data_IF_096639974499
#
_entry.id   IF_096639974499
#
_cell.length_a   1.000
_cell.length_b   1.000
_cell.length_c   1.000
_cell.angle_alpha   90.00
_cell.angle_beta   90.00
_cell.angle_gamma   90.00
#
_symmetry.space_group_name_H-M   'P 1'
#
loop_
_entity.id
_entity.type
_entity.pdbx_description
1 polymer ?
#
# COMPACT_ATOMS: atom_id res chain seq x y z
N UNK A 1 -5.25 -16.08 -1.12
CA UNK A 1 -4.76 -15.04 -0.14
C UNK A 1 -5.42 -13.83 0.77
N UNK A 2 -5.74 -13.41 -0.12
CA UNK A 2 -6.39 -11.82 0.80
C UNK A 2 -8.35 -11.94 -0.05
N UNK A 3 -8.82 -12.76 -0.51
CA UNK A 3 -9.92 -12.40 -0.96
C UNK A 3 -10.52 -12.02 -2.60
N UNK A 4 -9.18 -11.52 -3.08
CA UNK A 4 -9.40 -10.54 -4.12
C UNK A 4 -9.52 -11.25 -5.65
N UNK A 5 -10.33 -10.71 -5.93
CA UNK A 5 -10.99 -11.50 -7.63
C UNK A 5 -10.29 -10.66 -8.78
N UNK A 6 -9.19 -9.66 -8.60
CA UNK A 6 -9.00 -8.58 -9.93
C UNK A 6 -8.19 -7.74 -9.53
N UNK A 7 -7.35 -7.69 -8.32
CA UNK A 7 -6.30 -6.57 -7.93
C UNK A 7 -5.11 -7.56 -8.43
N UNK A 8 -3.95 -7.12 -9.13
CA UNK A 8 -2.91 -7.65 -9.86
C UNK A 8 -1.78 -7.08 -8.86
N UNK A 9 -1.75 -6.32 -8.13
CA UNK A 9 -0.70 -5.92 -7.49
C UNK A 9 -1.02 -6.13 -5.57
N UNK A 10 -0.32 -6.32 -4.71
CA UNK A 10 -0.26 -6.48 -3.45
C UNK A 10 -0.82 -4.75 -2.81
N UNK A 11 -0.55 -3.75 -3.19
CA UNK A 11 -0.79 -2.46 -2.47
C UNK A 11 -2.17 -2.04 -3.76
N UNK A 12 -2.24 -2.16 -5.14
CA UNK A 12 -3.78 -1.70 -5.11
C UNK A 12 -5.17 -2.48 -4.20
N UNK A 13 -4.49 -3.96 -4.27
CA UNK A 13 -5.56 -4.42 -3.19
C UNK A 13 -5.81 -3.65 -1.77
N UNK A 14 -4.94 -3.51 -1.34
CA UNK A 14 -4.77 -2.55 -0.03
C UNK A 14 -5.43 -1.32 -0.22
N UNK A 15 -4.85 -0.60 -1.11
CA UNK A 15 -5.66 0.57 -1.51
C UNK A 15 -7.00 0.52 -1.64
N UNK A 16 -7.54 -0.48 -2.36
CA UNK A 16 -9.22 -0.69 -2.63
C UNK A 16 -9.66 -1.15 -1.81
N UNK A 17 -9.09 -1.79 -0.32
CA UNK A 17 -10.03 -2.13 0.66
C UNK A 17 -9.89 -0.72 1.74
N UNK A 18 -8.93 -0.33 1.49
CA UNK A 18 -9.08 1.08 2.37
C UNK A 18 -9.76 1.71 2.22
N UNK A 19 -9.78 2.96 0.68
CA UNK A 19 -11.41 3.43 0.12
C UNK A 19 -12.27 2.46 0.75
N UNK A 20 -12.42 1.22 0.49
CA UNK A 20 -13.79 0.45 1.39
C UNK A 20 -14.90 0.70 2.22
N UNK A 21 -13.16 0.43 3.17
CA UNK A 21 -12.83 0.94 4.50
C UNK A 21 -13.73 2.35 4.96
N UNK A 22 -12.80 3.74 4.22
CA UNK A 22 -13.26 4.52 4.82
C UNK A 22 -14.60 5.04 4.52
N UNK A 23 -14.87 4.89 3.54
CA UNK A 23 -16.38 5.63 3.01
C UNK A 23 -17.37 5.33 3.37
N UNK A 24 -17.11 4.39 4.91
CA UNK A 24 -17.63 3.50 5.45
C UNK A 24 -18.40 4.93 7.15
N UNK A 25 -17.83 6.13 6.88
CA UNK A 25 -17.47 6.38 8.24
C UNK A 25 -17.66 6.20 9.50
N UNK A 26 -16.81 4.67 9.55
CA UNK A 26 -16.49 4.00 10.62
C UNK A 26 -14.60 4.11 10.55
N UNK A 27 -14.19 4.15 11.81
CA UNK A 27 -12.54 4.31 11.44
C UNK A 27 -12.00 2.61 11.17
N UNK A 28 -10.83 3.15 10.17
CA UNK A 28 -10.39 1.69 9.48
C UNK A 28 -9.39 1.17 10.63
N UNK A 29 -9.95 -0.08 10.88
CA UNK A 29 -9.47 -1.33 11.26
C UNK A 29 -8.29 -1.85 10.44
N UNK A 30 -6.85 -1.36 10.48
CA UNK A 30 -5.73 -1.04 10.07
C UNK A 30 -5.32 -2.79 9.98
N UNK A 31 -5.90 -3.49 11.08
CA UNK A 31 -5.40 -4.83 10.74
C UNK A 31 -6.05 -6.17 9.78
N UNK A 32 -7.66 -4.91 9.28
CA UNK A 32 -7.88 -5.87 8.22
C UNK A 32 -7.71 -5.87 6.94
N UNK A 33 -6.68 -4.73 6.67
CA UNK A 33 -5.99 -4.50 5.58
C UNK A 33 -4.74 -5.41 4.97
N UNK A 34 -5.07 -5.82 4.04
CA UNK A 34 -3.76 -6.69 3.35
C UNK A 34 -2.16 -6.00 3.77
N UNK A 35 -1.13 -6.86 3.98
CA UNK A 35 0.20 -5.87 4.26
C UNK A 35 0.53 -5.60 3.46
N UNK A 36 1.47 -4.78 3.06
CA UNK A 36 2.24 -3.30 2.14
C UNK A 36 2.58 -4.69 0.99
N UNK A 37 3.31 -4.65 -0.17
CA UNK A 37 4.15 -5.46 -0.95
C UNK A 37 5.59 -5.50 -0.48
N UNK A 38 5.95 -4.74 -0.07
CA UNK A 38 7.20 -4.47 0.45
C UNK A 38 7.48 -5.06 1.71
N UNK A 39 6.32 -5.36 2.86
CA UNK A 39 6.34 -6.33 4.00
C UNK A 39 6.07 -7.30 3.69
N UNK A 40 5.49 -7.49 2.51
CA UNK A 40 5.22 -8.87 1.86
C UNK A 40 6.76 -9.64 1.49
N UNK A 41 7.79 -9.03 0.52
CA UNK A 41 8.52 -8.91 0.37
C UNK A 41 9.67 -9.39 1.19
N UNK A 42 9.64 -8.18 2.41
CA UNK A 42 10.15 -8.79 3.26
C UNK A 42 10.34 -10.14 4.16
N UNK A 43 8.79 -10.62 4.42
CA UNK A 43 8.62 -11.69 5.17
C UNK A 43 8.97 -12.86 4.37
N UNK A 44 8.93 -13.02 2.78
CA UNK A 44 9.15 -13.72 1.65
C UNK A 44 10.46 -14.11 2.09
N UNK A 45 11.49 -13.16 2.07
CA UNK A 45 13.40 -13.44 2.22
C UNK A 45 13.46 -13.88 3.63
N UNK A 46 12.60 -13.43 4.68
CA UNK A 46 12.87 -14.28 6.02
C UNK A 46 12.51 -15.77 6.23
N UNK A 47 11.42 -15.79 5.18
CA UNK A 47 11.10 -17.31 5.56
C UNK A 47 12.27 -17.99 4.46
N UNK A 48 12.54 -17.53 3.73
CA UNK A 48 13.56 -18.21 2.60
C UNK A 48 15.11 -18.53 3.73
N UNK A 49 15.51 -17.52 4.30
CA UNK A 49 16.44 -17.49 5.20
C UNK A 49 16.23 -18.24 6.27
N UNK A 50 15.31 -18.72 6.88
CA UNK A 50 15.19 -19.22 8.47
C UNK A 50 15.34 -21.01 7.96
N UNK A 51 14.57 -21.61 6.14
CA UNK A 51 14.39 -22.44 5.51
C UNK A 51 16.20 -22.93 5.43
N UNK A 52 16.52 -21.69 4.65
CA UNK A 52 18.46 -21.86 4.54
C UNK A 52 19.00 -22.64 5.58
N UNK A 53 18.78 -22.00 6.90
CA UNK A 53 19.64 -22.25 7.85
C UNK A 53 19.22 -23.62 8.65
N UNK A 54 17.70 -24.50 8.34
CA UNK A 54 17.57 -25.28 8.92
C UNK A 54 17.71 -26.37 7.88
N UNK A 55 18.53 -26.16 7.07
CA UNK A 55 19.30 -27.02 5.50
C UNK A 55 21.10 -27.07 5.92
N UNK A 56 21.24 -26.14 6.97
CA UNK A 56 22.48 -25.97 7.48
C UNK A 56 23.48 -25.33 6.49
N UNK A 57 22.46 -24.68 5.58
CA UNK A 57 23.10 -23.59 4.67
C UNK A 57 23.39 -22.38 5.15
N UNK A 58 24.78 -22.67 5.60
CA UNK A 58 25.42 -21.04 6.11
C UNK A 58 25.91 -20.09 5.34
N UNK A 59 26.00 -20.47 3.82
CA UNK A 59 26.28 -19.57 3.01
C UNK A 59 25.43 -18.18 2.80
N UNK A 60 24.34 -18.36 3.10
CA UNK A 60 23.32 -16.80 3.02
C UNK A 60 23.33 -15.89 3.58
N UNK A 61 24.27 -15.04 3.49
CA UNK A 61 24.39 -13.91 4.56
C UNK A 61 22.79 -12.81 5.01
N UNK A 62 22.62 -13.38 6.60
CA UNK A 62 21.37 -12.97 6.62
C UNK A 62 20.48 -11.31 6.71
N UNK A 63 21.47 -10.55 6.43
CA UNK A 63 21.53 -8.95 6.37
C UNK A 63 20.54 -8.95 4.69
N UNK A 64 21.17 -10.06 3.80
CA UNK A 64 20.42 -9.54 2.24
C UNK A 64 18.87 -10.29 2.24
N UNK A 65 18.91 -10.99 3.21
CA UNK A 65 17.50 -11.69 3.56
C UNK A 65 16.34 -11.56 4.45
N UNK A 66 16.32 -10.08 4.52
CA UNK A 66 15.19 -9.44 5.55
C UNK A 66 15.78 -9.38 6.92
N UNK A 67 16.59 -9.66 7.48
CA UNK A 67 17.56 -9.50 8.33
C UNK A 67 18.53 -8.10 8.57
N UNK A 68 18.12 -7.87 10.08
CA UNK A 68 19.36 -6.41 9.84
C UNK A 68 20.45 -7.06 11.08
N UNK A 69 21.44 -6.56 10.99
CA UNK A 69 22.62 -6.81 11.86
C UNK A 69 23.01 -5.65 13.45
N UNK A 70 22.62 -6.09 14.42
CA UNK A 70 22.58 -5.00 15.42
C UNK A 70 23.75 -5.51 15.93
N UNK A 71 23.36 -5.95 17.58
CA UNK A 71 23.85 -6.87 18.70
C UNK A 71 23.29 -8.19 18.97
N UNK A 72 22.15 -8.27 17.72
CA UNK A 72 21.64 -9.72 17.57
C UNK A 72 20.76 -9.38 16.52
N UNK A 73 20.45 -10.74 15.05
CA UNK A 73 19.44 -10.56 14.20
C UNK A 73 17.86 -10.24 14.71
N UNK A 74 17.97 -8.56 14.41
CA UNK A 74 16.75 -7.64 14.01
C UNK A 74 16.00 -8.72 12.88
N UNK A 75 14.16 -8.64 12.62
CA UNK A 75 13.54 -8.57 11.42
C UNK A 75 13.30 -7.46 10.84
N UNK A 76 13.45 -7.09 9.75
CA UNK A 76 13.24 -5.76 8.55
C UNK A 76 11.97 -6.34 8.75
N UNK A 77 10.81 -5.25 8.94
CA UNK A 77 9.50 -5.78 8.89
C UNK A 77 9.19 -4.82 7.56
N UNK A 78 9.73 -4.16 6.89
CA UNK A 78 9.17 -2.94 6.17
C UNK A 78 10.72 -2.26 5.90
N UNK A 79 10.84 -1.54 4.70
CA UNK A 79 11.77 -0.75 3.90
C UNK A 79 11.02 0.10 3.49
N UNK A 80 10.44 0.06 3.14
CA UNK A 80 9.21 1.65 3.02
C UNK A 80 8.25 1.95 3.71
N UNK A 81 7.87 3.06 3.21
CA UNK A 81 6.61 4.02 4.38
C UNK A 81 5.52 2.72 3.88
N UNK A 82 4.82 2.87 5.52
CA UNK A 82 3.67 2.10 5.59
C UNK A 82 2.53 2.13 4.46
N UNK A 83 2.15 3.27 3.95
CA UNK A 83 1.44 4.22 3.42
C UNK A 83 2.41 5.52 2.21
N UNK A 84 1.54 5.67 1.17
CA UNK A 84 1.81 6.81 0.05
C UNK A 84 1.80 7.84 1.03
N UNK A 85 2.60 9.13 0.75
CA UNK A 85 2.54 10.61 1.48
C UNK A 85 0.58 11.28 1.44
N UNK A 86 0.41 11.00 -0.15
CA UNK A 86 -0.73 11.52 -0.30
C UNK A 86 -2.01 10.79 0.36
N UNK A 87 -2.07 9.71 0.61
CA UNK A 87 -2.89 8.87 1.81
C UNK A 87 -2.52 9.33 3.03
N UNK A 88 -1.39 9.44 3.78
CA UNK A 88 -1.39 10.31 4.83
C UNK A 88 -1.95 11.58 5.10
N UNK A 89 -2.26 12.31 3.99
CA UNK A 89 -2.40 13.57 3.83
C UNK A 89 -4.24 13.81 2.84
N UNK A 90 -5.00 12.55 3.51
CA UNK A 90 -6.17 12.25 2.95
C UNK A 90 -7.24 13.18 4.24
N UNK A 91 -7.55 13.99 4.19
CA UNK A 91 -8.51 14.61 4.61
C UNK A 91 -9.58 14.07 3.90
N UNK A 92 -10.50 13.53 4.86
CA UNK A 92 -12.27 13.63 4.33
C UNK A 92 -12.77 14.73 4.32
N UNK A 93 -13.56 15.23 3.29
CA UNK A 93 -14.47 15.98 3.41
C UNK A 93 -15.33 16.06 4.58
N UNK A 94 -16.31 16.45 5.33
CA UNK A 94 -17.22 16.50 5.49
C UNK A 94 -18.37 17.25 4.91
N UNK A 95 -17.86 17.24 3.69
CA UNK A 95 -19.59 17.70 2.81
C UNK A 95 -21.09 16.56 3.23
N UNK A 96 -21.82 17.37 2.80
CA UNK A 96 -22.97 16.92 2.82
C UNK A 96 -24.35 16.84 1.47
N UNK A 97 -23.39 17.76 0.71
CA UNK A 97 -23.67 17.89 -0.58
C UNK A 97 -22.95 18.10 -1.75
N UNK A 98 -22.65 17.23 -2.33
CA UNK A 98 -21.30 18.11 -3.87
C UNK A 98 -20.22 18.17 -2.98
N UNK A 99 -19.50 18.48 -3.80
CA UNK A 99 -17.94 19.26 -3.33
C UNK A 99 -17.56 20.46 -3.85
N UNK A 100 -18.43 21.40 -3.40
CA UNK A 100 -18.39 22.60 -4.18
C UNK A 100 -16.98 23.66 -3.59
N UNK A 101 -17.21 24.72 -3.46
CA UNK A 101 -16.26 25.55 -3.31
C UNK A 101 -16.37 25.62 -1.66
N UNK A 102 -17.03 25.52 -0.27
CA UNK A 102 -17.29 25.18 1.19
C UNK A 102 -17.07 23.55 1.24
N UNK A 103 -15.80 23.03 0.49
CA UNK A 103 -15.69 22.00 0.43
C UNK A 103 -14.01 22.16 1.12
N UNK A 104 -14.47 21.46 2.28
CA UNK A 104 -12.62 21.79 3.53
C UNK A 104 -11.62 21.08 2.84
N UNK A 105 -11.58 20.37 2.03
CA UNK A 105 -10.55 19.34 0.81
C UNK A 105 -10.16 20.55 -0.04
N UNK A 106 -10.65 21.26 -0.80
CA UNK A 106 -10.67 22.28 -1.47
C UNK A 106 -9.86 23.58 -0.93
N UNK A 107 -10.93 23.73 0.06
CA UNK A 107 -10.26 25.23 0.80
C UNK A 107 -8.73 24.84 1.68
N UNK A 108 -8.37 24.21 1.72
CA UNK A 108 -7.08 23.02 2.01
C UNK A 108 -6.04 23.08 0.91
N UNK A 109 -6.77 22.96 -0.15
CA UNK A 109 -5.74 23.31 -1.86
C UNK A 109 -5.85 21.63 -1.95
N UNK A 110 -6.60 20.76 -1.82
CA UNK A 110 -6.50 19.14 -1.91
C UNK A 110 -7.81 18.85 -2.45
N UNK A 111 -7.60 18.28 -3.58
CA UNK A 111 -8.77 16.48 -4.29
C UNK A 111 -9.18 15.96 -3.13
N UNK A 112 -11.04 15.94 -3.07
CA UNK A 112 -11.61 14.47 -2.19
C UNK A 112 -11.29 13.13 -3.06
N UNK A 113 -10.66 12.51 -2.46
CA UNK A 113 -10.70 11.70 -2.66
C UNK A 113 -11.40 10.07 -3.14
N UNK A 114 -11.24 9.28 -3.58
CA UNK A 114 -12.47 8.37 -3.65
C UNK A 114 -12.96 7.85 -2.30
N UNK A 115 -12.60 8.19 -1.24
CA UNK A 115 -13.15 7.38 0.00
C UNK A 115 -14.01 8.88 0.57
N UNK A 116 -14.54 9.47 0.05
CA UNK A 116 -15.37 10.92 0.10
C UNK A 116 -16.61 10.36 0.35
N UNK A 117 -16.99 10.54 1.66
CA UNK A 117 -18.13 9.69 1.83
C UNK A 117 -19.74 10.56 1.17
N UNK A 118 -19.71 11.61 0.53
CA UNK A 118 -20.83 12.25 -0.21
C UNK A 118 -20.64 11.68 -1.81
N UNK A 119 -19.19 11.07 -2.78
CA UNK A 119 -19.42 11.64 -3.79
C UNK A 119 -19.00 10.53 -4.21
N UNK A 120 -17.86 9.12 -3.20
CA UNK A 120 -17.51 8.44 -3.40
C UNK A 120 -16.83 8.05 -4.85
N UNK A 121 -15.92 9.54 -5.03
CA UNK A 121 -15.25 8.99 -6.64
C UNK A 121 -15.59 9.26 -7.90
N UNK A 122 -16.86 9.46 -7.94
CA UNK A 122 -17.66 9.35 -9.58
C UNK A 122 -17.85 10.60 -9.46
N UNK A 123 -19.29 11.45 -9.17
CA UNK A 123 -19.94 12.84 -9.14
C UNK A 123 -19.41 13.90 -8.96
N UNK A 124 -17.77 13.71 -8.06
CA UNK A 124 -17.57 14.81 -7.47
C UNK A 124 -17.26 16.14 -7.82
N UNK A 125 -17.15 17.39 -7.66
CA UNK A 125 -16.63 18.41 -8.64
C UNK A 125 -15.30 19.14 -8.16
N UNK A 126 -14.54 18.10 -7.10
CA UNK A 126 -13.51 17.86 -6.89
C UNK A 126 -12.53 16.80 -6.75
N UNK A 127 -12.85 15.69 -7.67
CA UNK A 127 -12.70 14.59 -8.22
C UNK A 127 -10.69 14.82 -8.46
N UNK A 128 -10.01 13.68 -7.99
CA UNK A 128 -8.57 13.81 -8.43
C UNK A 128 -8.24 13.06 -9.61
N UNK A 129 -7.57 13.92 -10.39
CA UNK A 129 -7.21 13.25 -11.98
C UNK A 129 -6.91 12.00 -11.76
N UNK A 130 -7.42 11.08 -13.17
CA UNK A 130 -7.34 9.64 -13.18
C UNK A 130 -6.01 9.30 -13.45
N UNK A 131 -5.18 8.66 -12.23
CA UNK A 131 -3.83 7.98 -12.48
C UNK A 131 -3.24 7.30 -14.10
N UNK A 132 -2.76 7.33 -14.82
CA UNK A 132 -3.03 6.43 -15.94
C UNK A 132 -1.49 5.49 -15.39
N UNK A 133 -1.93 4.08 -15.45
CA UNK A 133 -0.99 2.48 -14.71
C UNK A 133 0.03 3.32 -15.64
N UNK A 134 1.39 3.58 -14.61
CA UNK A 134 2.58 2.97 -15.39
C UNK A 134 2.47 1.59 -15.39
N UNK A 135 2.42 1.13 -16.68
CA UNK A 135 2.41 0.05 -17.00
C UNK A 135 4.28 -0.46 -16.19
N UNK A 136 5.11 -1.04 -15.77
CA UNK A 136 6.52 -1.69 -15.17
C UNK A 136 6.31 -2.54 -16.79
N UNK A 137 6.70 -2.39 -17.49
CA UNK A 137 7.56 -3.17 -18.24
C UNK A 137 8.70 -4.26 -17.70
N UNK A 138 8.47 -5.36 -17.40
CA UNK A 138 9.58 -6.32 -17.28
C UNK A 138 10.31 -6.29 -18.22
N UNK A 139 11.65 -5.84 -18.60
CA UNK A 139 12.88 -6.29 -18.99
C UNK A 139 13.49 -7.40 -18.32
N UNK A 140 13.09 -8.51 -18.96
CA UNK A 140 14.05 -9.74 -18.77
C UNK A 140 15.58 -9.55 -19.03
N UNK A 141 16.13 -9.36 -18.63
CA UNK A 141 17.66 -9.27 -19.07
C UNK A 141 17.92 -10.46 -19.24
N UNK A 142 17.80 -10.98 -20.52
CA UNK A 142 18.59 -12.37 -21.13
C UNK A 142 19.59 -11.56 -22.00
N UNK A 143 21.07 -11.79 -21.03
CA UNK A 143 22.10 -11.66 -21.74
C UNK A 143 22.99 -12.49 -21.05
N UNK A 144 23.04 -13.93 -22.08
CA UNK A 144 23.99 -14.37 -21.66
C UNK A 144 25.31 -14.58 -21.61
N UNK A 145 26.05 -15.14 -20.63
CA UNK A 145 27.48 -16.15 -20.62
C UNK A 145 27.33 -17.17 -19.73
#
# INVERSE_FOLDING_TARGET
>A
MYGAKSAKRLNELRYKRFIALASKNKSVQLNSLPPTEDAAKQHIKRVYSQVQQRKNNSSIPPEEWGWRKENYLKPIKMTQPAAPDNVLKLIFCSCKTGCGSACGCRESGLRCSPACIVCSGNDCSNHPPLEEDEEVSETRNENEN
#
